data_IF_072211966745
#
_entry.id   IF_072211966745
#
_cell.length_a   1.000
_cell.length_b   1.000
_cell.length_c   1.000
_cell.angle_alpha   90.00
_cell.angle_beta   90.00
_cell.angle_gamma   90.00
#
_symmetry.space_group_name_H-M   'P 1'
#
loop_
_entity.id
_entity.type
_entity.pdbx_description
1 polymer ?
#
# COMPACT_ATOMS: atom_id res chain seq x y z
N UNK A 1 -66.55 67.69 40.67
CA UNK A 1 -67.39 66.68 41.07
C UNK A 1 -66.34 65.49 40.08
N UNK A 2 -65.36 65.04 41.08
CA UNK A 2 -64.64 63.68 40.39
C UNK A 2 -64.91 62.52 40.58
N UNK A 3 -65.16 61.83 39.22
CA UNK A 3 -65.93 60.46 39.09
C UNK A 3 -64.41 58.87 39.21
N UNK A 4 -64.95 58.45 40.76
CA UNK A 4 -63.35 57.35 40.87
C UNK A 4 -63.78 56.19 40.51
N UNK A 5 -62.93 56.16 39.11
CA UNK A 5 -63.03 54.69 38.42
C UNK A 5 -62.72 53.33 39.56
N UNK A 6 -63.49 52.69 39.78
CA UNK A 6 -63.40 51.57 40.52
C UNK A 6 -63.01 50.09 39.64
N UNK A 7 -62.04 49.86 39.45
CA UNK A 7 -61.58 48.63 38.27
C UNK A 7 -61.26 47.48 39.20
N UNK A 8 -62.44 46.59 39.05
CA UNK A 8 -62.26 45.26 39.41
C UNK A 8 -61.33 44.63 39.40
N UNK A 9 -59.85 44.44 40.05
CA UNK A 9 -59.55 43.10 39.62
C UNK A 9 -59.51 41.79 39.95
N UNK A 10 -60.11 40.93 39.04
CA UNK A 10 -60.68 39.48 39.01
C UNK A 10 -59.43 38.79 38.93
N UNK A 11 -59.43 38.02 40.02
CA UNK A 11 -57.86 37.01 39.86
C UNK A 11 -58.53 35.93 38.58
N UNK A 12 -57.57 35.38 37.43
CA UNK A 12 -57.71 34.67 36.80
C UNK A 12 -57.09 33.23 37.43
N UNK A 13 -57.77 32.27 37.92
CA UNK A 13 -57.28 30.97 38.89
C UNK A 13 -57.13 30.14 37.53
N UNK A 14 -55.79 30.35 36.90
CA UNK A 14 -55.06 28.98 36.58
C UNK A 14 -55.86 28.08 36.07
N UNK A 15 -56.64 27.36 35.76
CA UNK A 15 -57.09 26.13 36.03
C UNK A 15 -55.99 25.41 35.42
N UNK A 16 -55.20 24.08 36.95
CA UNK A 16 -54.54 23.70 36.35
C UNK A 16 -54.99 22.43 36.13
N UNK A 17 -54.14 21.72 34.37
CA UNK A 17 -54.72 20.44 34.48
C UNK A 17 -54.02 19.19 34.96
N UNK A 18 -54.77 18.59 35.29
CA UNK A 18 -54.15 17.19 35.79
C UNK A 18 -54.16 15.52 34.70
N UNK A 19 -52.80 14.95 34.29
CA UNK A 19 -53.07 13.81 32.91
C UNK A 19 -52.95 12.68 34.40
N UNK A 20 -53.33 11.69 34.45
CA UNK A 20 -52.59 10.44 35.64
C UNK A 20 -52.84 9.26 34.66
N UNK A 21 -52.37 8.01 35.20
CA UNK A 21 -52.37 7.06 34.11
C UNK A 21 -51.46 5.52 34.68
N UNK A 22 -51.59 4.70 33.86
CA UNK A 22 -50.61 3.65 34.36
C UNK A 22 -50.23 3.17 33.82
N UNK A 23 -48.97 2.08 33.31
CA UNK A 23 -48.08 1.81 32.62
C UNK A 23 -47.82 0.02 32.96
N UNK A 24 -48.58 -1.05 32.33
CA UNK A 24 -48.30 -2.32 32.35
C UNK A 24 -47.13 -2.84 31.20
N UNK A 25 -46.78 -3.78 31.60
CA UNK A 25 -46.56 -5.14 30.52
C UNK A 25 -47.90 -5.69 29.97
N UNK A 26 -48.20 -6.21 28.53
CA UNK A 26 -48.72 -6.41 27.57
C UNK A 26 -48.91 -8.12 27.84
N UNK A 27 -49.96 -8.43 28.50
CA UNK A 27 -50.18 -9.63 28.70
C UNK A 27 -50.47 -10.32 30.19
N UNK A 28 -49.30 -9.34 30.65
CA UNK A 28 -48.62 -10.11 32.23
C UNK A 28 -49.23 -9.51 33.18
N UNK A 29 -50.02 -7.67 32.87
CA UNK A 29 -50.49 -6.67 33.57
C UNK A 29 -49.18 -6.49 34.67
N UNK A 30 -48.24 -6.60 34.27
CA UNK A 30 -47.35 -5.66 36.06
C UNK A 30 -47.37 -4.94 35.42
N UNK A 31 -46.72 -3.95 36.40
CA UNK A 31 -46.69 -2.63 36.22
C UNK A 31 -45.11 -2.19 36.04
N UNK A 32 -45.03 -1.42 34.70
CA UNK A 32 -43.36 -0.94 34.37
C UNK A 32 -43.07 0.10 35.43
N UNK A 33 -41.93 0.32 35.61
CA UNK A 33 -41.24 1.00 36.82
C UNK A 33 -40.30 2.35 35.58
N UNK A 34 -40.49 3.50 35.88
CA UNK A 34 -39.50 4.47 35.20
C UNK A 34 -39.87 4.29 33.78
N UNK A 35 -40.95 4.26 33.17
CA UNK A 35 -41.43 4.69 31.65
C UNK A 35 -41.54 5.39 31.98
N UNK A 36 -40.74 6.56 30.83
CA UNK A 36 -40.87 7.90 29.98
C UNK A 36 -41.75 8.02 29.45
N UNK A 37 -43.11 9.33 30.22
CA UNK A 37 -44.11 9.52 29.75
C UNK A 37 -43.62 11.21 28.71
N UNK A 38 -43.98 11.26 27.66
CA UNK A 38 -44.15 12.38 26.78
C UNK A 38 -45.33 12.67 26.33
N UNK A 39 -45.61 14.27 26.59
CA UNK A 39 -46.88 14.84 25.79
C UNK A 39 -46.52 15.52 24.49
N UNK A 40 -46.41 15.25 23.32
CA UNK A 40 -45.96 15.82 22.28
C UNK A 40 -46.91 16.52 21.31
N UNK A 41 -46.61 17.36 20.93
CA UNK A 41 -47.54 18.31 20.01
C UNK A 41 -47.58 17.71 18.15
N UNK A 42 -48.52 17.93 17.11
CA UNK A 42 -48.41 17.58 16.05
C UNK A 42 -46.97 17.59 15.95
N UNK A 43 -46.17 18.77 15.85
CA UNK A 43 -44.45 18.49 15.06
C UNK A 43 -43.67 17.78 16.06
N UNK A 44 -44.44 16.93 16.91
CA UNK A 44 -43.51 16.00 17.51
C UNK A 44 -42.10 16.71 18.78
N UNK A 45 -42.60 17.99 18.97
CA UNK A 45 -41.96 18.59 20.11
C UNK A 45 -42.67 18.04 21.61
N UNK A 46 -41.93 17.96 22.40
CA UNK A 46 -41.46 17.44 23.76
C UNK A 46 -42.69 18.60 25.08
N UNK A 47 -43.78 18.70 25.43
CA UNK A 47 -44.63 19.81 25.72
C UNK A 47 -44.24 19.38 26.93
N UNK A 48 -44.33 18.43 27.58
CA UNK A 48 -44.55 17.97 29.43
C UNK A 48 -43.74 16.66 29.18
N UNK A 49 -43.12 16.47 30.59
CA UNK A 49 -42.94 14.67 30.47
C UNK A 49 -43.06 14.26 32.13
N UNK A 50 -42.79 13.20 32.45
CA UNK A 50 -42.79 12.31 33.87
C UNK A 50 -42.55 10.82 33.55
N UNK A 51 -41.89 10.34 34.57
CA UNK A 51 -41.70 8.62 34.66
C UNK A 51 -42.52 8.13 35.69
N UNK A 52 -42.70 7.01 35.58
CA UNK A 52 -44.34 5.94 35.96
C UNK A 52 -43.09 5.98 37.51
N UNK A 53 -44.00 5.51 38.77
CA UNK A 53 -43.11 4.94 40.02
C UNK A 53 -43.24 3.64 40.27
N UNK A 54 -42.64 2.88 41.13
CA UNK A 54 -43.30 1.22 41.33
C UNK A 54 -44.12 0.64 41.06
N UNK A 55 -45.25 1.38 41.14
CA UNK A 55 -46.86 1.10 40.86
C UNK A 55 -46.87 1.08 39.48
N UNK A 56 -45.98 1.44 38.79
CA UNK A 56 -46.57 1.76 36.86
C UNK A 56 -47.30 2.68 36.74
N UNK A 57 -47.71 3.88 37.82
CA UNK A 57 -48.40 5.28 38.07
C UNK A 57 -47.78 5.76 37.52
N UNK A 58 -48.16 6.90 37.20
CA UNK A 58 -47.78 8.37 36.72
C UNK A 58 -48.55 9.64 36.55
N UNK A 59 -48.34 10.70 36.91
CA UNK A 59 -49.00 11.93 37.31
C UNK A 59 -48.52 13.10 36.71
N UNK A 60 -49.30 14.26 35.57
CA UNK A 60 -48.49 15.08 34.66
C UNK A 60 -49.34 16.21 35.41
N UNK A 61 -48.87 17.28 35.96
CA UNK A 61 -49.48 18.74 35.79
C UNK A 61 -49.13 19.49 34.60
N UNK A 62 -50.30 19.93 33.96
CA UNK A 62 -50.57 20.72 32.66
C UNK A 62 -50.50 21.83 33.32
N UNK A 63 -50.19 23.12 32.08
CA UNK A 63 -50.87 24.66 32.65
C UNK A 63 -52.43 24.70 31.89
N UNK A 64 -52.98 23.72 31.87
CA UNK A 64 -54.26 24.31 31.66
C UNK A 64 -54.56 24.13 29.93
N UNK A 65 -53.66 23.55 29.21
CA UNK A 65 -54.01 24.00 27.99
C UNK A 65 -54.93 22.65 27.07
N UNK A 66 -55.39 22.85 26.22
CA UNK A 66 -56.57 22.32 25.78
C UNK A 66 -55.64 21.23 24.80
N UNK A 67 -55.48 20.23 25.35
CA UNK A 67 -54.22 19.07 25.41
C UNK A 67 -55.12 17.68 23.77
N UNK A 68 -56.37 18.29 23.58
CA UNK A 68 -56.85 16.85 22.83
C UNK A 68 -56.52 16.68 21.37
N UNK A 69 -55.09 18.06 20.59
CA UNK A 69 -54.75 17.80 19.63
C UNK A 69 -53.63 17.03 19.98
N UNK A 70 -52.83 16.40 20.89
CA UNK A 70 -51.71 16.22 21.67
C UNK A 70 -51.44 14.70 21.36
N UNK A 71 -50.43 14.62 21.60
CA UNK A 71 -49.82 13.07 21.52
C UNK A 71 -49.04 12.67 22.87
N UNK A 72 -49.48 11.39 23.46
CA UNK A 72 -49.29 11.03 24.30
C UNK A 72 -48.29 9.36 24.09
N UNK A 73 -47.09 9.82 24.41
CA UNK A 73 -45.83 8.68 23.63
C UNK A 73 -45.26 7.72 25.04
N UNK A 74 -45.27 6.92 25.23
CA UNK A 74 -44.62 6.47 26.59
C UNK A 74 -43.61 5.36 25.64
N UNK A 75 -42.26 5.31 26.43
CA UNK A 75 -41.38 4.66 26.16
C UNK A 75 -40.82 4.01 27.61
N UNK A 76 -40.63 2.68 27.49
CA UNK A 76 -39.29 1.98 28.52
C UNK A 76 -38.51 1.05 28.02
N UNK A 77 -37.37 1.07 28.28
CA UNK A 77 -36.05 0.22 27.76
C UNK A 77 -36.40 -1.08 28.28
N UNK A 78 -36.66 -2.28 27.25
CA UNK A 78 -37.14 -3.16 26.95
C UNK A 78 -38.38 -3.64 26.53
N UNK A 79 -39.15 -2.71 26.19
CA UNK A 79 -40.63 -2.69 25.52
C UNK A 79 -40.48 -1.68 24.37
N UNK A 80 -41.34 -1.76 23.21
CA UNK A 80 -42.12 -1.24 22.25
C UNK A 80 -42.25 0.18 22.53
N UNK A 81 -42.14 1.44 22.19
CA UNK A 81 -42.75 2.32 22.27
C UNK A 81 -44.10 2.41 21.86
N UNK A 82 -44.81 2.68 22.72
CA UNK A 82 -46.57 3.15 22.68
C UNK A 82 -46.92 4.40 22.08
N UNK A 83 -47.53 5.24 21.53
CA UNK A 83 -48.14 6.41 21.52
C UNK A 83 -49.77 6.23 21.27
N UNK A 84 -50.63 6.83 21.95
CA UNK A 84 -52.04 7.76 21.66
C UNK A 84 -52.27 9.03 21.76
N UNK A 85 -53.48 9.20 20.93
CA UNK A 85 -53.59 10.88 21.02
C UNK A 85 -54.68 10.88 22.43
N UNK A 86 -54.52 11.94 22.78
CA UNK A 86 -54.84 12.64 23.92
C UNK A 86 -56.27 12.54 23.97
N UNK A 87 -57.04 13.51 22.78
CA UNK A 87 -58.27 13.27 22.91
C UNK A 87 -58.50 14.25 24.44
N UNK A 88 -60.17 13.75 25.15
CA UNK A 88 -60.61 14.49 25.82
C UNK A 88 -60.19 13.97 27.38
N UNK A 89 -59.59 12.69 26.74
CA UNK A 89 -59.21 11.82 28.21
C UNK A 89 -57.93 12.63 29.08
N UNK A 90 -58.73 12.17 30.65
CA UNK A 90 -57.50 12.68 31.60
C UNK A 90 -56.67 11.67 32.46
N UNK A 91 -57.29 10.15 32.29
CA UNK A 91 -56.95 8.77 32.51
C UNK A 91 -56.61 7.79 31.38
N UNK A 92 -55.25 7.42 31.80
CA UNK A 92 -54.50 6.73 30.51
C UNK A 92 -54.36 5.14 31.24
N UNK A 93 -54.72 4.13 30.71
CA UNK A 93 -54.04 2.55 30.59
C UNK A 93 -53.32 2.56 29.44
N UNK A 94 -51.90 2.36 29.52
CA UNK A 94 -51.20 2.20 28.47
C UNK A 94 -50.25 0.98 28.69
N UNK A 95 -50.52 0.25 27.72
CA UNK A 95 -49.85 -1.90 27.73
C UNK A 95 -48.86 -1.71 26.55
N UNK A 96 -47.43 -2.19 27.42
CA UNK A 96 -46.72 -2.25 26.41
C UNK A 96 -45.85 -3.53 25.94
N UNK A 97 -45.66 -3.45 24.79
CA UNK A 97 -45.32 -4.25 24.40
C UNK A 97 -43.99 -5.23 24.88
N UNK A 98 -43.11 -6.09 25.07
CA UNK A 98 -41.72 -6.68 25.75
C UNK A 98 -41.40 -6.74 24.50
N UNK A 99 -39.95 -5.79 24.30
CA UNK A 99 -39.02 -6.08 23.29
C UNK A 99 -37.70 -6.32 23.36
N UNK A 100 -37.25 -7.55 23.33
CA UNK A 100 -36.26 -8.03 23.09
C UNK A 100 -35.25 -7.15 22.12
N UNK A 101 -34.15 -6.65 22.90
CA UNK A 101 -32.64 -5.85 22.10
C UNK A 101 -32.17 -6.43 21.78
N UNK A 102 -31.90 -6.82 20.42
CA UNK A 102 -30.64 -7.52 20.01
C UNK A 102 -29.76 -6.40 20.11
N UNK A 103 -28.67 -6.57 20.72
CA UNK A 103 -27.38 -5.77 20.68
C UNK A 103 -27.10 -6.47 19.38
N UNK A 104 -26.90 -5.12 19.08
CA UNK A 104 -26.03 -4.72 17.39
C UNK A 104 -24.79 -5.38 17.72
N UNK A 105 -24.26 -6.21 16.85
CA UNK A 105 -22.78 -6.72 17.01
C UNK A 105 -22.08 -5.52 17.12
N UNK A 106 -21.18 -5.73 18.33
CA UNK A 106 -20.04 -4.96 18.35
C UNK A 106 -18.84 -4.94 16.73
N UNK A 107 -18.84 -4.74 16.01
CA UNK A 107 -17.93 -4.61 15.23
C UNK A 107 -16.85 -3.92 15.85
N UNK A 108 -15.84 -5.12 15.81
CA UNK A 108 -14.35 -4.14 16.41
C UNK A 108 -13.47 -4.23 15.40
N UNK A 109 -13.68 -3.19 14.88
CA UNK A 109 -12.99 -2.73 13.26
C UNK A 109 -11.57 -2.89 13.94
N UNK A 110 -10.72 -3.86 13.33
CA UNK A 110 -9.47 -4.23 13.36
C UNK A 110 -8.59 -3.18 13.32
N UNK A 111 -7.52 -2.42 13.90
CA UNK A 111 -6.68 -1.40 13.48
C UNK A 111 -6.06 -1.49 12.35
N UNK A 112 -5.93 -0.81 11.82
CA UNK A 112 -5.29 -0.58 10.56
C UNK A 112 -3.43 -0.09 10.79
N UNK A 113 -3.56 -0.04 11.69
CA UNK A 113 -1.75 0.11 12.20
C UNK A 113 -1.85 -0.41 13.82
N UNK A 114 -1.18 -1.20 13.83
CA UNK A 114 -0.59 -1.67 15.01
C UNK A 114 0.89 -1.91 15.50
N UNK A 115 1.51 -1.06 16.67
CA UNK A 115 3.11 -1.29 16.85
C UNK A 115 3.08 -2.38 18.56
N UNK A 116 4.28 -3.22 17.86
CA UNK A 116 4.85 -3.61 19.08
C UNK A 116 6.29 -3.64 18.86
N UNK A 117 6.82 -3.51 20.01
CA UNK A 117 7.99 -2.96 20.18
C UNK A 117 8.70 -2.30 18.81
N UNK A 118 10.01 -2.93 18.22
CA UNK A 118 10.26 -2.67 17.14
C UNK A 118 9.60 -2.51 15.62
N UNK A 119 8.63 -3.23 15.88
CA UNK A 119 7.40 -3.64 14.60
C UNK A 119 5.85 -2.48 14.57
N UNK A 120 6.21 -2.17 13.17
CA UNK A 120 5.04 -1.73 13.21
C UNK A 120 4.27 -2.39 11.72
N UNK A 121 2.65 -3.03 12.45
CA UNK A 121 2.13 -3.83 11.26
C UNK A 121 0.60 -2.89 10.75
N UNK A 122 0.82 -2.74 9.29
CA UNK A 122 -0.08 -2.09 8.67
C UNK A 122 -1.00 -3.57 7.97
N UNK A 123 -2.31 -3.36 8.19
CA UNK A 123 -3.37 -3.82 7.92
C UNK A 123 -3.65 -3.43 5.97
N UNK A 124 -3.19 -4.34 5.14
CA UNK A 124 -3.62 -4.29 3.87
C UNK A 124 -4.69 -3.80 3.60
N UNK A 125 -5.65 -4.62 3.90
CA UNK A 125 -7.43 -3.75 3.81
C UNK A 125 -7.82 -2.63 4.05
N UNK A 126 -7.29 -1.87 5.43
CA UNK A 126 -7.66 -1.15 5.84
C UNK A 126 -7.04 0.46 4.69
N UNK A 127 -5.83 0.08 4.07
CA UNK A 127 -5.13 1.22 3.02
C UNK A 127 -5.38 0.91 1.41
N UNK A 128 -6.08 -0.04 0.91
CA UNK A 128 -6.19 -0.80 -0.24
C UNK A 128 -7.85 -0.44 -1.01
N UNK A 129 -8.06 -0.21 -2.14
CA UNK A 129 -9.19 1.01 -2.81
C UNK A 129 -9.31 -0.44 -4.35
N UNK A 130 -10.09 -0.07 -4.76
CA UNK A 130 -10.36 -1.06 -5.72
C UNK A 130 -9.84 -0.82 -7.10
N UNK A 131 -8.67 0.05 -7.22
CA UNK A 131 -8.00 0.81 -7.69
C UNK A 131 -6.29 0.65 -8.10
N UNK A 132 -6.63 0.06 -6.87
CA UNK A 132 -5.11 -0.75 -5.93
C UNK A 132 -5.16 -1.75 -7.23
N UNK A 133 -4.07 -2.53 -8.21
CA UNK A 133 -3.43 -3.78 -8.14
C UNK A 133 -2.25 -4.39 -7.94
N UNK A 134 -1.32 -3.53 -7.60
CA UNK A 134 0.00 -4.09 -6.72
C UNK A 134 0.30 -3.81 -5.34
N UNK A 135 0.96 -4.15 -4.55
CA UNK A 135 1.18 -4.31 -2.99
C UNK A 135 2.00 -2.78 -3.26
N UNK A 136 2.82 -2.50 -4.29
CA UNK A 136 3.37 -0.85 -4.28
C UNK A 136 2.33 0.35 -4.30
N UNK A 137 1.12 -0.03 -4.74
CA UNK A 137 -0.09 1.04 -5.08
C UNK A 137 -0.04 1.07 -3.49
N UNK A 138 -0.84 0.32 -2.85
CA UNK A 138 -0.98 0.39 -1.39
C UNK A 138 0.03 0.86 0.06
N UNK A 139 1.41 0.52 -0.77
CA UNK A 139 2.28 0.90 -0.12
C UNK A 139 2.45 2.40 0.28
N UNK A 140 2.51 2.91 -1.14
CA UNK A 140 1.90 4.26 -1.13
C UNK A 140 0.87 4.99 -0.30
N UNK A 141 0.30 4.57 0.49
CA UNK A 141 -0.73 4.94 1.37
C UNK A 141 -0.90 4.58 2.65
N UNK A 142 0.30 4.29 3.03
CA UNK A 142 0.56 3.87 4.32
C UNK A 142 1.50 4.75 4.94
N UNK A 143 1.06 4.94 5.95
CA UNK A 143 1.96 6.59 6.74
C UNK A 143 3.21 6.04 6.88
N UNK A 144 4.08 6.59 6.79
CA UNK A 144 5.70 7.00 6.72
C UNK A 144 6.21 6.31 5.85
N UNK A 145 5.27 5.18 5.08
CA UNK A 145 6.31 4.49 3.63
C UNK A 145 5.71 5.81 2.68
N UNK A 146 7.18 5.19 2.16
CA UNK A 146 7.42 6.01 0.67
C UNK A 146 8.29 5.40 -0.09
N UNK A 147 7.45 5.51 -1.13
CA UNK A 147 8.37 4.26 -2.97
C UNK A 147 7.90 5.29 -4.16
N UNK A 148 9.42 5.67 -3.83
CA UNK A 148 9.80 6.46 -5.36
C UNK A 148 9.67 5.81 -6.56
N UNK A 149 9.65 6.75 -7.72
CA UNK A 149 9.53 6.27 -9.07
C UNK A 149 10.43 4.95 -9.76
N UNK A 150 11.55 4.72 -9.02
CA UNK A 150 12.17 3.63 -9.46
C UNK A 150 12.17 2.68 -8.83
N UNK A 151 11.65 2.51 -7.67
CA UNK A 151 10.67 1.58 -6.91
C UNK A 151 11.36 0.97 -5.45
N UNK A 152 12.27 2.14 -5.08
CA UNK A 152 12.78 2.03 -3.81
C UNK A 152 11.78 2.28 -2.60
N UNK A 153 12.04 1.93 -1.71
CA UNK A 153 10.74 2.28 -0.50
C UNK A 153 11.83 2.32 0.40
N UNK A 154 11.31 3.48 1.50
CA UNK A 154 11.84 4.14 2.92
C UNK A 154 10.84 3.90 3.06
N UNK A 155 11.04 4.34 5.29
CA UNK A 155 10.42 4.12 5.87
C UNK A 155 10.80 5.44 7.04
N UNK A 156 9.81 6.45 7.43
CA UNK A 156 10.53 7.90 7.91
C UNK A 156 11.62 8.37 7.57
N UNK A 157 11.74 8.43 6.22
CA UNK A 157 13.53 8.89 5.92
C UNK A 157 14.22 7.72 5.46
N UNK A 158 14.38 6.54 5.75
CA UNK A 158 15.39 5.63 5.78
C UNK A 158 15.11 4.56 4.89
N UNK A 159 15.88 4.82 3.99
CA UNK A 159 16.01 3.36 3.12
C UNK A 159 15.55 2.39 3.51
N UNK A 160 14.78 1.26 2.72
CA UNK A 160 15.11 -0.26 3.54
C UNK A 160 16.32 -0.91 3.16
N UNK A 161 16.37 -1.48 4.11
CA UNK A 161 17.82 -2.58 3.96
C UNK A 161 17.42 -3.81 3.62
N UNK A 162 16.15 -4.77 3.50
CA UNK A 162 15.31 -6.15 3.02
C UNK A 162 14.35 -6.06 3.10
N UNK A 163 13.41 -6.27 1.90
CA UNK A 163 12.42 -6.77 1.90
C UNK A 163 12.00 -7.89 1.03
N UNK A 164 11.06 -8.61 2.63
CA UNK A 164 10.72 -9.85 2.76
C UNK A 164 9.59 -10.55 2.27
N UNK A 165 9.11 -11.25 2.10
CA UNK A 165 7.92 -12.16 1.73
C UNK A 165 7.53 -13.27 2.50
N UNK A 166 6.85 -13.54 3.51
CA UNK A 166 6.79 -14.14 5.15
C UNK A 166 8.85 -14.69 5.28
N UNK A 167 8.95 -13.67 6.00
CA UNK A 167 10.19 -13.30 6.44
C UNK A 167 11.72 -14.28 5.54
N UNK A 168 11.61 -14.04 4.40
CA UNK A 168 12.18 -14.93 3.20
C UNK A 168 12.78 -13.58 1.68
N UNK A 169 13.72 -13.20 1.71
CA UNK A 169 14.15 -12.62 0.96
C UNK A 169 14.39 -13.54 -0.63
N UNK A 170 13.48 -13.19 -1.23
CA UNK A 170 12.96 -13.96 -2.76
C UNK A 170 14.08 -13.41 -3.48
N UNK A 171 13.61 -11.97 -3.51
CA UNK A 171 14.56 -11.05 -4.51
C UNK A 171 15.36 -10.61 -4.45
N UNK A 172 16.26 -10.77 -3.76
CA UNK A 172 17.47 -10.65 -3.49
C UNK A 172 17.51 -9.11 -3.76
N UNK A 173 17.44 -8.38 -2.88
CA UNK A 173 17.29 -6.27 -3.56
C UNK A 173 16.73 -6.03 -4.13
N UNK A 174 16.07 -7.03 -5.50
CA UNK A 174 15.22 -6.52 -6.62
C UNK A 174 13.57 -6.67 -5.64
N UNK A 175 13.25 -5.61 -5.03
CA UNK A 175 12.09 -5.71 -4.49
C UNK A 175 11.33 -4.50 -5.44
N UNK A 176 11.67 -4.05 -5.93
CA UNK A 176 11.04 -3.27 -6.91
C UNK A 176 9.96 -4.79 -7.69
N UNK A 177 10.96 -5.75 -7.82
CA UNK A 177 9.77 -6.88 -9.09
C UNK A 177 8.67 -7.62 -7.89
N UNK A 178 8.81 -7.22 -6.64
CA UNK A 178 7.61 -7.63 -5.72
C UNK A 178 6.89 -6.46 -5.99
N UNK A 179 6.95 -5.01 -5.75
CA UNK A 179 6.11 -4.10 -5.62
C UNK A 179 4.80 -3.68 -6.80
N UNK A 180 5.94 -4.32 -7.87
CA UNK A 180 5.10 -3.84 -9.15
C UNK A 180 4.50 -5.09 -9.71
N UNK A 181 4.79 -6.35 -8.97
CA UNK A 181 3.88 -7.51 -9.73
C UNK A 181 3.05 -7.95 -8.61
N UNK A 182 3.26 -8.33 -7.30
CA UNK A 182 2.57 -9.34 -6.42
C UNK A 182 1.41 -8.38 -5.98
N UNK A 183 0.01 -8.92 -6.37
CA UNK A 183 -1.30 -8.02 -6.12
C UNK A 183 -1.44 -7.94 -4.58
N UNK A 184 -1.91 -6.65 -4.07
CA UNK A 184 -2.19 -6.77 -2.99
C UNK A 184 -3.42 -7.73 -2.44
N UNK A 185 -4.29 -8.32 -2.76
CA UNK A 185 -4.92 -9.13 -2.55
C UNK A 185 -4.37 -10.28 -1.75
N UNK A 186 -3.34 -10.95 -2.15
CA UNK A 186 -2.61 -12.10 -1.77
C UNK A 186 -1.97 -11.33 -0.11
N UNK A 187 -1.85 -10.25 0.05
CA UNK A 187 -1.22 -9.94 1.08
C UNK A 187 -2.35 -9.63 2.43
N UNK A 188 -1.78 -9.73 3.62
CA UNK A 188 -2.68 -9.71 4.80
C UNK A 188 -2.49 -8.49 5.55
N UNK A 189 -1.24 -8.03 6.52
CA UNK A 189 -0.61 -7.30 6.38
C UNK A 189 1.18 -6.88 5.90
N UNK A 190 1.68 -5.55 6.04
CA UNK A 190 2.92 -5.47 6.09
C UNK A 190 3.46 -5.06 7.06
N UNK A 191 4.50 -5.70 7.61
CA UNK A 191 5.35 -5.43 8.76
C UNK A 191 6.40 -4.36 8.28
N UNK A 192 6.92 -3.42 9.22
CA UNK A 192 7.84 -2.79 9.09
C UNK A 192 8.79 -3.15 10.25
N UNK A 193 9.88 -3.35 10.40
CA UNK A 193 10.68 -3.85 11.58
C UNK A 193 11.92 -3.02 11.42
N UNK A 194 12.08 -2.29 12.73
CA UNK A 194 13.17 -1.36 12.95
C UNK A 194 14.64 -2.28 13.64
N UNK A 195 15.77 -1.44 13.38
CA UNK A 195 16.72 -2.63 14.21
C UNK A 195 16.48 -3.89 14.12
N UNK A 196 16.48 -4.23 12.64
CA UNK A 196 16.65 -5.88 12.43
C UNK A 196 17.90 -6.35 11.80
N UNK A 197 18.38 -7.21 12.77
CA UNK A 197 19.69 -8.01 12.52
C UNK A 197 19.68 -9.20 11.26
N UNK A 198 20.47 -8.66 10.18
CA UNK A 198 20.26 -10.07 9.36
C UNK A 198 20.59 -11.11 9.76
N UNK A 199 21.55 -11.21 11.00
CA UNK A 199 22.06 -12.21 11.46
C UNK A 199 22.01 -12.41 12.82
N UNK A 200 21.44 -13.43 13.29
CA UNK A 200 20.77 -14.11 14.64
C UNK A 200 21.52 -13.85 15.55
N UNK A 201 22.87 -13.98 15.11
CA UNK A 201 24.16 -14.10 15.95
C UNK A 201 24.38 -12.78 16.46
N UNK A 202 23.89 -11.69 15.63
CA UNK A 202 24.45 -10.17 16.35
C UNK A 202 23.21 -9.47 16.74
N UNK A 203 22.32 -10.09 16.81
CA UNK A 203 21.23 -9.66 17.88
C UNK A 203 21.60 -8.49 18.31
N UNK A 204 22.16 -9.30 19.95
CA UNK A 204 22.73 -8.58 20.64
C UNK A 204 23.88 -7.54 20.73
N UNK A 205 24.07 -7.65 19.24
CA UNK A 205 25.57 -6.77 19.28
C UNK A 205 24.70 -5.12 19.41
N UNK A 206 25.67 -4.18 19.82
CA UNK A 206 25.13 -2.54 20.03
C UNK A 206 25.07 -2.04 18.92
N UNK A 207 25.13 -2.73 17.59
CA UNK A 207 25.55 -2.34 16.09
C UNK A 207 23.82 -1.75 15.95
N UNK A 208 23.20 -0.24 15.02
CA UNK A 208 22.67 0.05 14.15
C UNK A 208 21.88 -1.37 13.76
N UNK A 209 20.90 -1.62 13.89
CA UNK A 209 19.78 -2.71 12.45
C UNK A 209 19.27 -1.66 11.85
N UNK A 210 19.30 -2.42 10.93
CA UNK A 210 18.22 -1.77 9.33
C UNK A 210 17.26 -1.74 9.68
N UNK A 211 16.09 -0.97 8.59
CA UNK A 211 14.94 -1.53 8.65
C UNK A 211 14.67 -2.02 7.51
N UNK A 212 13.80 -3.02 7.84
CA UNK A 212 12.94 -4.12 7.20
C UNK A 212 11.37 -3.89 6.77
N UNK A 213 11.27 -4.62 5.81
CA UNK A 213 9.85 -4.70 5.17
C UNK A 213 8.96 -6.13 4.86
N UNK A 214 8.27 -6.67 5.80
CA UNK A 214 7.72 -8.23 5.20
C UNK A 214 6.57 -7.99 5.10
N UNK A 215 6.23 -8.38 4.05
CA UNK A 215 4.93 -9.11 3.37
C UNK A 215 4.44 -10.45 4.07
N UNK A 216 3.44 -10.18 4.57
CA UNK A 216 2.37 -11.37 5.40
C UNK A 216 1.59 -11.40 4.57
N UNK A 217 1.32 -12.70 3.85
CA UNK A 217 0.60 -13.32 2.89
C UNK A 217 -0.80 -14.42 3.58
N UNK A 218 -1.62 -13.95 2.64
CA UNK A 218 -3.43 -14.45 3.61
C UNK A 218 -2.95 -15.93 2.99
N UNK A 219 -3.99 -16.55 4.33
CA UNK A 219 -3.44 -18.03 4.15
C UNK A 219 -4.13 -18.86 3.00
N UNK A 220 -5.33 -18.34 2.80
CA UNK A 220 -5.49 -19.12 0.90
C UNK A 220 -4.63 -18.89 0.29
N UNK A 221 -3.84 -17.83 -0.15
CA UNK A 221 -2.33 -17.08 -1.03
C UNK A 221 -1.23 -18.16 -0.79
N UNK A 222 -1.12 -18.60 0.70
CA UNK A 222 0.40 -19.59 0.53
C UNK A 222 0.00 -20.72 -0.26
N UNK A 223 1.46 -21.33 -0.98
CA UNK A 223 1.60 -22.36 -1.89
C UNK A 223 0.73 -22.12 -3.52
N UNK A 224 0.20 -21.18 -3.35
CA UNK A 224 -0.51 -21.22 -5.05
C UNK A 224 0.03 -20.35 -5.60
N UNK A 225 -0.26 -21.16 -6.75
CA UNK A 225 0.57 -20.03 -8.02
C UNK A 225 -0.20 -18.72 -8.03
N UNK A 226 0.29 -17.24 -8.50
CA UNK A 226 -0.27 -16.38 -8.97
C UNK A 226 0.72 -15.71 -9.83
N UNK A 227 -0.01 -14.50 -10.55
CA UNK A 227 0.71 -13.78 -11.44
C UNK A 227 -0.45 -12.98 -11.63
N UNK A 228 0.24 -12.04 -13.56
CA UNK A 228 -0.13 -11.14 -14.17
C UNK A 228 0.56 -11.33 -15.55
N UNK A 229 -0.25 -11.04 -16.54
CA UNK A 229 0.06 -10.88 -17.71
C UNK A 229 -0.46 -9.38 -18.18
N UNK A 230 0.37 -8.82 -19.13
CA UNK A 230 0.20 -7.68 -19.57
C UNK A 230 0.51 -7.61 -21.38
N UNK A 231 -0.33 -7.50 -22.23
CA UNK A 231 0.11 -7.22 -23.59
C UNK A 231 -0.38 -5.80 -24.03
N UNK A 232 0.70 -5.34 -24.49
CA UNK A 232 0.32 -4.01 -25.19
C UNK A 232 0.61 -4.30 -26.82
N UNK A 233 0.20 -3.35 -27.50
CA UNK A 233 0.57 -3.01 -29.03
C UNK A 233 0.26 -1.45 -29.36
N UNK A 234 1.25 -1.12 -30.18
CA UNK A 234 1.17 0.34 -30.57
C UNK A 234 1.45 0.58 -31.90
N UNK A 235 1.35 1.79 -32.01
CA UNK A 235 1.50 2.50 -33.83
C UNK A 235 2.96 3.37 -33.66
N UNK A 236 3.90 3.17 -34.45
CA UNK A 236 3.84 1.80 -35.68
C UNK A 236 4.77 1.04 -35.03
N UNK A 237 4.14 -0.11 -34.95
CA UNK A 237 4.96 -1.68 -34.76
C UNK A 237 5.63 -1.88 -33.40
N UNK A 238 5.20 -1.06 -32.31
CA UNK A 238 5.36 -0.60 -30.99
C UNK A 238 4.73 -2.03 -30.19
N UNK A 239 5.15 -2.59 -29.19
CA UNK A 239 4.96 -4.15 -28.63
C UNK A 239 5.29 -3.66 -27.58
N UNK A 240 4.67 -4.74 -26.04
CA UNK A 240 5.17 -4.82 -24.72
C UNK A 240 4.22 -5.63 -24.17
N UNK A 241 5.15 -6.63 -23.74
CA UNK A 241 4.82 -8.07 -23.05
C UNK A 241 5.51 -8.56 -22.05
N UNK A 242 4.42 -8.70 -20.69
CA UNK A 242 5.13 -8.79 -19.32
C UNK A 242 4.48 -10.07 -19.09
N UNK A 243 5.04 -10.98 -18.01
CA UNK A 243 4.48 -12.06 -17.42
C UNK A 243 5.04 -12.43 -16.01
N UNK A 244 4.50 -11.86 -15.16
CA UNK A 244 4.83 -12.62 -14.14
C UNK A 244 4.21 -13.55 -13.33
N UNK A 245 4.46 -14.74 -12.82
CA UNK A 245 4.51 -15.57 -12.00
C UNK A 245 4.71 -15.73 -10.56
N UNK A 246 4.39 -16.21 -9.41
CA UNK A 246 4.64 -16.71 -8.22
C UNK A 246 4.46 -17.47 -7.67
N UNK A 247 4.80 -18.58 -7.11
CA UNK A 247 4.36 -19.45 -5.93
C UNK A 247 4.91 -19.03 -4.31
N UNK A 248 4.45 -18.39 -3.45
CA UNK A 248 4.80 -18.47 -2.42
C UNK A 248 4.36 -18.78 -1.07
N UNK A 249 4.99 -19.16 -0.23
CA UNK A 249 5.35 -20.11 0.81
C UNK A 249 6.20 -19.61 2.14
N UNK A 250 5.89 -19.73 3.09
CA UNK A 250 6.93 -20.01 4.10
C UNK A 250 8.19 -21.39 3.94
N UNK A 251 7.97 -21.83 2.81
CA UNK A 251 9.04 -22.63 3.46
C UNK A 251 9.75 -23.33 1.92
N UNK A 252 8.78 -22.70 0.76
CA UNK A 252 9.17 -22.89 -0.56
C UNK A 252 8.72 -21.64 -1.63
N UNK A 253 9.27 -20.86 -2.28
CA UNK A 253 9.11 -19.69 -2.89
C UNK A 253 9.65 -19.37 -4.14
N UNK A 254 8.62 -19.58 -5.07
CA UNK A 254 9.26 -19.25 -6.59
C UNK A 254 8.65 -17.82 -7.24
N UNK A 255 9.85 -17.25 -8.12
CA UNK A 255 9.22 -16.26 -8.74
C UNK A 255 9.75 -16.28 -10.20
N UNK A 256 8.70 -16.18 -11.36
CA UNK A 256 8.71 -15.86 -12.81
C UNK A 256 8.94 -14.40 -13.02
N UNK A 257 10.15 -14.18 -14.11
CA UNK A 257 9.31 -12.81 -14.30
C UNK A 257 9.86 -12.68 -16.23
N UNK A 258 8.86 -12.45 -17.07
CA UNK A 258 9.36 -12.32 -18.38
C UNK A 258 8.93 -11.32 -18.85
N UNK A 259 9.76 -10.21 -19.21
CA UNK A 259 9.36 -9.13 -19.64
C UNK A 259 9.98 -8.65 -21.15
N UNK A 260 9.22 -8.25 -22.36
CA UNK A 260 9.88 -7.66 -23.83
C UNK A 260 8.85 -6.31 -24.02
N UNK A 261 9.89 -5.66 -24.39
CA UNK A 261 9.24 -4.22 -25.21
C UNK A 261 10.55 -3.62 -26.38
N UNK A 262 9.74 -3.14 -27.23
CA UNK A 262 9.87 -2.23 -28.09
C UNK A 262 9.59 -0.58 -27.68
N UNK A 263 8.82 -0.39 -26.91
CA UNK A 263 8.17 0.73 -26.85
C UNK A 263 9.03 2.11 -25.82
N UNK A 264 10.37 1.73 -25.46
CA UNK A 264 11.11 2.46 -24.73
C UNK A 264 10.87 2.69 -23.30
N UNK A 265 9.80 1.82 -22.49
CA UNK A 265 10.09 1.43 -21.71
C UNK A 265 11.42 0.64 -20.85
N UNK A 266 11.74 1.57 -19.55
CA UNK A 266 12.86 0.60 -19.23
C UNK A 266 12.53 -0.24 -18.33
N UNK A 267 12.80 -1.61 -18.59
CA UNK A 267 12.22 -2.66 -17.94
C UNK A 267 13.60 -3.45 -17.05
N UNK A 268 14.30 -3.16 -17.54
CA UNK A 268 15.90 -3.61 -17.19
C UNK A 268 16.41 -2.94 -15.82
N UNK A 269 15.40 -1.18 -15.45
CA UNK A 269 15.69 -0.88 -14.23
C UNK A 269 15.19 -1.72 -12.78
N UNK A 270 14.05 -2.54 -13.01
CA UNK A 270 13.51 -3.54 -11.94
C UNK A 270 14.59 -4.73 -11.41
N UNK A 271 15.91 -4.57 -12.27
CA UNK A 271 16.81 -6.16 -11.75
C UNK A 271 17.74 -5.01 -11.80
N UNK A 272 17.25 -3.81 -11.30
CA UNK A 272 18.80 -2.79 -9.90
C UNK A 272 18.36 -3.35 -8.57
N UNK A 273 19.36 -4.06 -8.00
CA UNK A 273 19.55 -4.03 -6.65
C UNK A 273 18.99 -2.47 -5.92
N UNK A 274 18.46 -2.34 -4.70
CA UNK A 274 18.00 -1.29 -4.14
C UNK A 274 17.68 -1.32 -2.96
N UNK A 275 18.59 -2.10 -2.46
CA UNK A 275 19.28 -2.42 -1.05
C UNK A 275 20.36 -1.16 -0.77
N UNK A 276 20.54 -1.16 0.44
CA UNK A 276 22.13 0.30 0.71
C UNK A 276 23.09 -1.04 0.76
N UNK A 277 22.46 -1.48 1.51
CA UNK A 277 24.10 -2.58 1.83
C UNK A 277 24.65 -3.65 0.26
N UNK A 278 23.66 -3.62 -0.60
CA UNK A 278 23.86 -4.36 -2.00
C UNK A 278 24.91 -2.75 -2.70
N UNK A 279 24.43 -1.88 -2.51
CA UNK A 279 24.87 -0.56 -3.57
C UNK A 279 26.08 -0.27 -2.84
N UNK A 280 26.70 -0.23 -1.47
CA UNK A 280 27.76 -0.35 -1.41
C UNK A 280 28.55 -1.56 -1.27
N UNK A 281 28.05 -2.96 -1.60
CA UNK A 281 29.22 -3.59 -2.06
C UNK A 281 29.22 -4.07 -3.38
N UNK A 282 28.16 -3.14 -4.04
CA UNK A 282 28.75 -3.00 -5.86
C UNK A 282 29.97 -2.05 -5.82
N UNK A 283 29.70 -0.68 -5.24
CA UNK A 283 30.49 0.12 -5.17
C UNK A 283 32.12 -0.06 -4.84
N UNK A 284 32.32 -1.41 -3.98
CA UNK A 284 33.45 -1.78 -3.75
C UNK A 284 34.39 -2.92 -4.52
N UNK A 285 33.46 -3.23 -5.38
CA UNK A 285 34.04 -3.89 -6.83
C UNK A 285 34.65 -2.49 -7.67
N UNK A 286 35.63 -2.19 -7.49
CA UNK A 286 35.99 -1.81 -8.76
C UNK A 286 36.10 -2.22 -10.24
N UNK A 287 34.88 -1.99 -10.64
CA UNK A 287 34.76 -2.71 -12.28
C UNK A 287 35.64 -1.68 -13.66
N UNK A 288 36.43 -2.20 -14.08
CA UNK A 288 37.86 -1.89 -15.15
C UNK A 288 36.81 -1.05 -15.83
N UNK A 289 36.93 0.62 -15.83
CA UNK A 289 36.18 1.26 -16.52
C UNK A 289 36.57 1.32 -17.85
N UNK A 290 35.63 0.91 -18.60
CA UNK A 290 35.52 0.74 -20.18
C UNK A 290 36.89 2.03 -20.69
N UNK A 291 37.77 1.53 -21.29
CA UNK A 291 38.66 3.07 -22.12
C UNK A 291 37.85 3.49 -22.96
N UNK A 292 37.22 2.86 -23.99
CA UNK A 292 36.09 3.34 -24.70
C UNK A 292 34.41 3.55 -24.22
N UNK A 293 34.13 4.52 -23.43
CA UNK A 293 32.64 4.57 -22.89
C UNK A 293 31.86 5.15 -23.43
N UNK A 294 30.77 4.52 -24.99
CA UNK A 294 30.14 5.23 -26.04
C UNK A 294 28.62 5.23 -25.00
N UNK A 295 28.72 6.85 -24.01
CA UNK A 295 27.89 7.37 -23.67
C UNK A 295 26.53 8.12 -24.56
N UNK A 296 25.47 7.11 -24.17
CA UNK A 296 23.99 8.14 -25.02
C UNK A 296 23.55 9.49 -24.26
N UNK A 297 23.62 10.39 -24.89
CA UNK A 297 23.36 12.01 -24.46
C UNK A 297 22.12 11.40 -24.42
N UNK A 298 21.00 11.82 -23.09
CA UNK A 298 19.51 12.44 -23.48
C UNK A 298 19.00 13.44 -23.07
N UNK A 299 17.99 14.21 -24.14
CA UNK A 299 17.38 15.13 -23.78
C UNK A 299 17.12 15.54 -22.17
N UNK A 300 17.56 16.36 -21.64
CA UNK A 300 17.10 16.35 -19.92
C UNK A 300 15.94 16.73 -19.42
N UNK A 301 14.64 17.05 -20.64
CA UNK A 301 13.15 17.61 -20.16
C UNK A 301 12.31 16.43 -20.55
N UNK A 302 12.76 15.50 -21.38
CA UNK A 302 11.44 14.51 -21.97
C UNK A 302 11.76 13.27 -21.18
N UNK A 303 10.55 12.58 -21.20
CA UNK A 303 10.65 11.39 -20.12
C UNK A 303 11.25 10.48 -21.37
N UNK A 304 11.74 9.47 -20.94
CA UNK A 304 12.24 7.89 -21.31
C UNK A 304 11.89 7.32 -21.89
N UNK A 305 10.86 7.17 -21.70
CA UNK A 305 9.79 6.40 -22.46
C UNK A 305 9.40 7.05 -24.51
N UNK A 306 10.08 8.68 -24.62
CA UNK A 306 10.09 9.25 -25.69
C UNK A 306 10.97 9.37 -26.56
N UNK A 307 12.64 9.23 -25.85
CA UNK A 307 13.29 9.23 -26.39
C UNK A 307 13.96 7.99 -26.64
N UNK A 308 13.91 6.89 -25.91
CA UNK A 308 14.39 5.32 -25.84
C UNK A 308 14.04 5.02 -26.79
N UNK A 309 14.98 4.43 -27.96
CA UNK A 309 14.43 3.35 -29.03
C UNK A 309 15.28 2.20 -28.65
N UNK A 310 14.47 1.46 -27.81
CA UNK A 310 15.18 0.43 -27.46
C UNK A 310 14.54 -0.90 -27.71
N UNK A 311 14.89 -1.96 -28.10
CA UNK A 311 14.34 -3.27 -27.65
C UNK A 311 14.74 -4.02 -26.70
N UNK A 312 14.21 -4.55 -25.76
CA UNK A 312 14.27 -5.05 -24.40
C UNK A 312 14.09 -6.71 -24.10
N UNK A 313 14.75 -7.59 -23.61
CA UNK A 313 14.19 -8.71 -23.27
C UNK A 313 14.25 -9.12 -21.92
N UNK A 314 13.90 -9.28 -20.95
CA UNK A 314 13.91 -9.55 -19.67
C UNK A 314 13.89 -11.21 -19.31
N UNK A 315 14.48 -12.04 -18.91
CA UNK A 315 13.97 -13.28 -18.07
C UNK A 315 14.98 -13.01 -16.54
N UNK A 316 13.96 -13.44 -15.77
CA UNK A 316 14.05 -13.55 -14.45
C UNK A 316 13.40 -14.86 -13.79
N UNK A 317 14.08 -15.53 -12.97
CA UNK A 317 13.49 -16.83 -12.69
C UNK A 317 14.37 -16.68 -10.88
N UNK A 318 13.52 -16.45 -10.06
CA UNK A 318 14.65 -16.94 -8.85
C UNK A 318 13.58 -17.88 -7.39
N UNK A 319 13.84 -18.85 -7.25
CA UNK A 319 13.73 -19.68 -5.93
C UNK A 319 14.19 -19.85 -4.96
N UNK A 320 13.69 -19.67 -3.62
CA UNK A 320 13.93 -19.57 -2.12
C UNK A 320 13.40 -20.95 -1.49
N UNK A 321 14.47 -21.91 -1.36
CA UNK A 321 13.81 -23.27 -0.58
C UNK A 321 14.40 -22.77 0.90
N UNK A 322 13.39 -23.51 1.92
CA UNK A 322 13.91 -23.76 3.15
C UNK A 322 14.36 -25.65 3.42
N UNK A 323 15.88 -25.36 3.49
CA UNK A 323 16.56 -26.71 3.45
C UNK A 323 16.13 -26.88 5.37
N UNK A 324 15.78 -26.43 5.84
CA UNK A 324 15.65 -26.46 7.54
C UNK A 324 15.32 -25.44 8.51
N UNK A 325 14.89 -25.53 9.46
CA UNK A 325 14.81 -23.66 10.14
C UNK A 325 15.52 -23.12 10.14
N UNK A 326 16.75 -23.16 10.00
CA UNK A 326 17.70 -22.31 10.09
C UNK A 326 18.62 -22.31 8.75
N UNK A 327 18.20 -22.80 7.70
CA UNK A 327 19.32 -23.17 6.39
C UNK A 327 18.33 -22.69 5.79
N UNK A 328 18.31 -21.72 4.51
CA UNK A 328 17.62 -21.83 3.09
C UNK A 328 19.15 -21.67 1.96
N UNK A 329 18.45 -22.09 1.25
CA UNK A 329 18.76 -22.02 -0.53
C UNK A 329 18.44 -20.99 -1.49
N UNK A 330 18.88 -20.27 -1.93
CA UNK A 330 18.28 -19.11 -2.66
C UNK A 330 19.12 -19.46 -4.43
N UNK A 331 18.38 -19.89 -5.01
CA UNK A 331 18.72 -20.07 -6.45
C UNK A 331 18.30 -18.74 -7.84
N UNK A 332 19.11 -18.23 -8.27
CA UNK A 332 18.55 -17.14 -9.34
C UNK A 332 19.34 -17.40 -10.73
N UNK A 333 18.36 -16.86 -11.66
CA UNK A 333 19.18 -17.16 -13.21
C UNK A 333 18.23 -15.75 -13.73
N UNK A 334 18.95 -15.29 -14.27
CA UNK A 334 18.78 -13.85 -14.71
C UNK A 334 19.19 -13.90 -16.25
N UNK A 335 18.50 -13.90 -17.49
CA UNK A 335 18.58 -13.37 -18.57
C UNK A 335 18.52 -11.80 -19.04
N UNK A 336 19.55 -11.12 -20.06
CA UNK A 336 18.57 -9.95 -20.49
C UNK A 336 19.19 -9.71 -21.99
N UNK A 337 18.77 -9.13 -22.78
CA UNK A 337 19.09 -8.94 -24.05
C UNK A 337 18.47 -7.55 -24.59
N UNK A 338 19.53 -6.58 -24.23
CA UNK A 338 18.99 -4.80 -24.62
C UNK A 338 19.82 -4.31 -25.69
N UNK A 339 19.14 -3.69 -26.84
CA UNK A 339 19.41 -3.23 -27.75
C UNK A 339 18.89 -1.82 -27.51
N UNK A 340 19.52 -0.76 -27.67
CA UNK A 340 19.43 0.77 -27.53
C UNK A 340 19.95 1.52 -28.65
N UNK A 341 19.11 2.78 -29.62
CA UNK A 341 19.43 3.28 -30.36
C UNK A 341 19.68 4.74 -30.05
N UNK A 342 20.54 5.43 -29.96
CA UNK A 342 20.48 6.99 -30.47
C UNK A 342 20.55 7.31 -31.51
N UNK A 343 19.98 8.71 -31.87
CA UNK A 343 19.82 9.60 -32.76
C UNK A 343 19.92 10.77 -32.48
N UNK A 344 20.90 11.50 -32.50
CA UNK A 344 20.97 12.82 -31.81
C UNK A 344 22.01 13.90 -32.84
N UNK A 345 21.03 14.84 -32.88
CA UNK A 345 21.79 15.91 -33.71
C UNK A 345 22.22 17.34 -32.54
N UNK A 346 23.14 17.53 -32.70
CA UNK A 346 23.70 18.77 -31.49
C UNK A 346 24.67 19.71 -32.67
N UNK A 347 23.36 21.22 -32.24
CA UNK A 347 23.90 22.49 -32.74
C UNK A 347 24.98 23.47 -31.76
N UNK A 348 26.11 23.81 -32.04
CA UNK A 348 26.77 24.39 -30.85
C UNK A 348 26.90 25.67 -31.76
N UNK A 349 26.57 26.79 -31.13
CA UNK A 349 26.83 28.42 -31.79
C UNK A 349 27.71 28.82 -30.93
N UNK A 350 28.81 29.67 -31.24
CA UNK A 350 29.74 30.29 -30.70
C UNK A 350 29.55 31.77 -31.21
N UNK A 351 28.98 32.67 -30.08
CA UNK A 351 28.81 34.11 -30.59
C UNK A 351 30.25 34.71 -30.57
N UNK A 352 30.88 35.28 -31.75
CA UNK A 352 31.71 36.19 -31.37
C UNK A 352 31.68 37.54 -31.50
N UNK A 353 32.48 38.44 -31.70
CA UNK A 353 32.40 39.81 -31.48
C UNK A 353 31.74 40.23 -32.73
N UNK A 354 32.13 39.74 -34.00
CA UNK A 354 31.77 40.06 -35.44
C UNK A 354 30.84 38.84 -36.26
N UNK A 355 30.51 37.72 -35.76
CA UNK A 355 30.19 36.50 -36.07
C UNK A 355 29.69 35.40 -35.71
N UNK A 356 28.78 34.88 -35.92
CA UNK A 356 28.18 33.30 -35.23
C UNK A 356 28.64 32.50 -36.30
N UNK A 357 29.95 31.66 -35.22
CA UNK A 357 30.13 30.27 -35.69
C UNK A 357 29.57 28.87 -35.14
N UNK A 358 28.58 28.40 -36.30
CA UNK A 358 27.88 27.12 -35.72
C UNK A 358 28.33 25.93 -36.49
N UNK A 359 28.34 24.99 -35.44
CA UNK A 359 29.16 23.84 -35.58
C UNK A 359 27.42 22.52 -35.56
N UNK A 360 27.47 21.84 -36.44
CA UNK A 360 26.51 20.83 -36.46
C UNK A 360 26.98 19.46 -36.16
N UNK A 361 26.69 18.81 -35.60
CA UNK A 361 27.55 16.92 -35.42
C UNK A 361 26.04 16.14 -35.34
N UNK A 362 25.91 15.20 -36.30
CA UNK A 362 25.18 13.88 -35.82
C UNK A 362 25.96 13.17 -35.41
N UNK A 363 25.33 12.69 -34.13
CA UNK A 363 25.51 11.35 -33.62
C UNK A 363 24.49 10.01 -33.84
N UNK A 364 24.67 9.03 -34.65
CA UNK A 364 24.25 7.91 -34.89
C UNK A 364 24.91 6.80 -33.82
N UNK A 365 24.30 5.99 -32.64
CA UNK A 365 25.30 5.41 -31.72
C UNK A 365 23.93 3.72 -31.74
N UNK A 366 24.42 2.86 -31.48
CA UNK A 366 23.74 1.54 -30.89
C UNK A 366 24.33 1.28 -30.14
N UNK A 367 24.04 0.99 -28.91
CA UNK A 367 24.22 0.18 -27.92
C UNK A 367 23.65 -0.94 -27.68
N UNK A 368 24.48 -2.06 -27.82
CA UNK A 368 23.74 -3.85 -27.66
C UNK A 368 24.55 -4.71 -26.42
N UNK A 369 23.87 -5.05 -25.18
CA UNK A 369 24.17 -6.18 -24.36
C UNK A 369 23.68 -6.76 -23.96
N UNK A 370 24.04 -7.89 -24.14
CA UNK A 370 23.58 -9.54 -23.31
C UNK A 370 24.03 -9.81 -22.25
N UNK A 371 23.28 -10.03 -21.09
CA UNK A 371 23.45 -10.96 -20.06
C UNK A 371 23.10 -12.07 -19.28
N UNK A 372 23.89 -12.70 -19.06
CA UNK A 372 23.32 -14.50 -18.57
C UNK A 372 23.87 -13.88 -17.19
N UNK A 373 22.97 -14.26 -16.08
CA UNK A 373 23.87 -14.39 -14.53
C UNK A 373 23.33 -15.45 -14.07
N UNK A 374 23.95 -16.37 -13.33
CA UNK A 374 23.30 -17.28 -12.12
C UNK A 374 23.82 -16.79 -11.18
N UNK A 375 23.36 -17.32 -9.60
CA UNK A 375 23.56 -17.48 -8.69
C UNK A 375 23.11 -18.11 -7.46
N UNK A 376 23.59 -19.02 -6.30
CA UNK A 376 23.43 -19.86 -5.93
C UNK A 376 24.38 -18.97 -4.62
N UNK A 377 22.74 -19.40 -3.66
CA UNK A 377 23.48 -18.62 -2.16
C UNK A 377 23.20 -19.47 -1.43
N UNK A 378 23.50 -20.05 -0.52
CA UNK A 378 23.43 -21.59 0.94
C UNK A 378 23.57 -20.83 1.69
N UNK A 379 22.59 -19.85 2.99
CA UNK A 379 22.79 -19.43 4.49
C UNK A 379 22.21 -19.99 5.24
N UNK A 380 23.03 -20.30 6.41
CA UNK A 380 22.77 -20.49 7.68
C UNK A 380 22.76 -20.43 8.74
N UNK A 381 21.28 -19.80 9.99
CA UNK A 381 21.89 -18.53 10.56
C UNK A 381 21.20 -19.24 11.76
N UNK A 382 22.27 -19.67 12.71
CA UNK A 382 21.31 -19.97 13.63
C UNK A 382 21.58 -18.69 15.26
N UNK A 383 21.50 -19.65 16.26
CA UNK A 383 21.30 -18.00 17.13
C UNK A 383 23.37 -17.88 17.71
N UNK A 384 23.25 -18.95 17.14
CA UNK A 384 25.31 -19.08 18.05
C UNK A 384 26.31 -19.10 17.04
N UNK A 385 25.84 -19.32 15.87
CA UNK A 385 26.64 -19.09 14.30
C UNK A 385 25.80 -18.61 13.20
N UNK A 386 26.40 -18.14 12.40
CA UNK A 386 25.93 -17.34 10.95
C UNK A 386 27.07 -18.09 10.05
N UNK A 387 26.34 -18.67 8.76
CA UNK A 387 27.35 -19.33 8.08
C UNK A 387 26.43 -18.56 6.31
N UNK A 388 27.48 -18.12 5.26
CA UNK A 388 26.58 -17.60 4.32
C UNK A 388 27.74 -17.62 3.27
N UNK A 389 27.38 -18.44 2.10
CA UNK A 389 28.48 -19.00 0.92
C UNK A 389 27.65 -18.81 -0.44
N UNK A 390 27.99 -18.02 -0.92
CA UNK A 390 27.45 -16.94 -2.14
C UNK A 390 28.54 -17.90 -3.79
N UNK A 391 28.03 -18.47 -4.96
CA UNK A 391 28.18 -18.65 -6.07
C UNK A 391 27.47 -17.68 -7.07
N UNK A 392 28.60 -16.80 -7.63
CA UNK A 392 27.89 -15.98 -8.84
C UNK A 392 28.74 -16.20 -9.92
N UNK A 393 27.86 -16.27 -11.15
CA UNK A 393 28.31 -16.46 -12.74
C UNK A 393 27.84 -15.27 -13.29
N UNK A 394 28.49 -14.59 -14.15
CA UNK A 394 28.19 -14.01 -15.06
C UNK A 394 28.80 -13.79 -16.50
N UNK A 395 28.06 -13.59 -17.04
CA UNK A 395 28.41 -13.22 -18.67
C UNK A 395 28.10 -12.34 -19.54
N UNK A 396 28.32 -11.45 -19.94
CA UNK A 396 27.99 -10.43 -20.75
C UNK A 396 28.82 -10.35 -22.37
N UNK A 397 27.88 -9.80 -22.99
CA UNK A 397 28.17 -9.95 -24.11
C UNK A 397 27.96 -8.03 -24.81
N UNK A 398 28.46 -7.38 -25.33
CA UNK A 398 28.52 -6.19 -25.82
C UNK A 398 28.53 -6.60 -27.26
N UNK A 399 27.97 -5.20 -27.97
CA UNK A 399 28.11 -4.73 -29.44
C UNK A 399 27.92 -3.26 -29.50
N UNK A 400 28.83 -2.73 -29.61
CA UNK A 400 28.87 -1.16 -29.73
C UNK A 400 29.07 -0.55 -30.72
N UNK A 401 28.14 0.39 -31.30
CA UNK A 401 28.64 1.33 -32.73
C UNK A 401 28.19 2.94 -32.12
N UNK A 402 29.38 3.81 -32.39
CA UNK A 402 28.50 5.00 -33.01
C UNK A 402 29.43 5.59 -34.12
N UNK A 403 28.12 6.00 -34.80
CA UNK A 403 29.22 7.15 -35.62
C UNK A 403 28.63 8.45 -35.78
N UNK A 404 29.68 9.30 -35.77
CA UNK A 404 29.60 10.98 -35.93
C UNK A 404 30.46 11.51 -37.52
N UNK A 405 29.18 11.83 -37.36
CA UNK A 405 29.52 12.99 -38.76
C UNK A 405 29.05 15.11 -38.35
N UNK A 406 30.05 15.73 -39.12
CA UNK A 406 29.69 17.08 -38.58
C UNK A 406 30.23 17.62 -39.99
N UNK A 407 29.83 19.04 -40.08
CA UNK A 407 30.18 20.09 -41.09
C UNK A 407 31.72 20.39 -41.35
N UNK A 408 32.76 19.96 -40.33
CA UNK A 408 34.03 20.31 -40.32
C UNK A 408 34.61 18.80 -39.86
N UNK A 409 34.17 17.80 -40.16
CA UNK A 409 34.95 16.85 -39.53
C UNK A 409 34.63 15.36 -40.82
N UNK A 410 35.39 14.68 -41.37
CA UNK A 410 35.25 13.19 -41.90
C UNK A 410 34.86 12.30 -41.20
N UNK A 411 33.88 11.31 -41.33
CA UNK A 411 33.00 10.25 -40.89
C UNK A 411 34.28 9.66 -39.70
N UNK A 412 34.04 9.75 -38.79
CA UNK A 412 34.50 9.28 -37.50
C UNK A 412 33.33 8.16 -37.20
N UNK A 413 34.04 6.78 -37.43
CA UNK A 413 32.98 5.45 -37.11
C UNK A 413 33.70 4.22 -36.74
N UNK A 414 33.61 4.13 -35.45
CA UNK A 414 33.50 3.10 -33.96
C UNK A 414 33.04 1.95 -34.16
N UNK A 415 33.58 0.90 -34.48
CA UNK A 415 33.18 -0.24 -34.61
C UNK A 415 34.06 -1.23 -33.08
N UNK A 416 32.62 -1.17 -32.39
CA UNK A 416 33.25 -2.80 -31.71
C UNK A 416 32.66 -4.26 -32.32
N UNK A 417 33.76 -4.77 -33.03
CA UNK A 417 33.24 -6.35 -33.52
C UNK A 417 32.26 -7.01 -32.44
N UNK A 418 31.33 -7.61 -32.74
CA UNK A 418 30.22 -8.80 -32.08
C UNK A 418 31.28 -9.98 -32.29
N UNK A 419 31.27 -10.48 -30.75
CA UNK A 419 32.43 -11.28 -30.81
C UNK A 419 31.48 -12.40 -30.76
N UNK A 420 31.53 -13.98 -30.92
CA UNK A 420 30.43 -14.83 -30.35
C UNK A 420 31.05 -15.14 -29.03
N UNK A 421 32.40 -14.92 -28.35
CA UNK A 421 32.63 -15.31 -27.30
C UNK A 421 32.13 -13.55 -25.95
N UNK A 422 31.82 -14.19 -24.97
CA UNK A 422 31.52 -12.97 -24.13
C UNK A 422 32.84 -11.93 -23.84
N UNK A 423 32.06 -10.60 -23.91
CA UNK A 423 33.30 -9.55 -23.31
C UNK A 423 33.41 -9.78 -22.16
N UNK A 424 33.16 -10.35 -21.22
CA UNK A 424 33.37 -10.61 -19.87
C UNK A 424 32.77 -11.52 -19.14
N UNK A 425 33.54 -12.20 -18.53
CA UNK A 425 32.72 -13.88 -17.72
C UNK A 425 33.26 -13.29 -16.29
N UNK A 426 32.89 -13.44 -14.75
CA UNK A 426 32.67 -13.24 -13.70
C UNK A 426 32.27 -14.46 -12.80
N UNK A 427 33.44 -14.72 -12.66
CA UNK A 427 32.86 -15.97 -11.23
C UNK A 427 33.39 -15.19 -10.02
N UNK A 428 32.66 -15.47 -8.82
CA UNK A 428 32.86 -15.22 -7.83
C UNK A 428 31.93 -15.77 -6.94
N UNK A 429 32.99 -16.40 -5.60
CA UNK A 429 32.53 -17.07 -4.47
C UNK A 429 32.70 -16.48 -3.32
N UNK A 430 31.79 -15.74 -2.22
CA UNK A 430 31.78 -15.54 -1.33
C UNK A 430 31.57 -15.52 -0.41
N UNK A 431 32.04 -16.16 0.99
CA UNK A 431 31.97 -16.96 2.36
C UNK A 431 31.72 -16.03 3.47
N UNK A 432 30.65 -16.25 4.02
CA UNK A 432 30.80 -15.23 5.45
C UNK A 432 30.70 -16.23 6.44
N UNK A 433 31.18 -15.71 7.56
CA UNK A 433 31.18 -16.96 9.08
C UNK A 433 31.49 -16.21 10.21
N UNK A 434 30.45 -16.51 10.71
CA UNK A 434 30.40 -15.59 12.18
C UNK A 434 30.16 -16.87 13.72
N UNK A 435 30.97 -16.83 14.60
CA UNK A 435 30.85 -17.86 15.94
C UNK A 435 30.60 -16.94 17.08
#
# INVERSE_FOLDING_TARGET
>A
MIIFLFTMFVPSFAQNGEVDGYVHEQGTSLPINKAIITICNQKNSVLYSCVTNKEGKFHLSTKGEDLSLFILKVSCMGYKPASCPMGNKKSFLIELEPKAFALKDVYVKAQKITHHNDTTSYLVSGFSSAKDRTIGDVLKKMPGIEVAKNGSVSYNGKAINEFLVEGVDLFDGQYNIATRNISHDLISKVDIIENYQSAKVMKDSKSEGGTVLNLNLKDKAKGRWSGNAKIGGGVPNLWEEELFAAKLSSTNQTAITLKTNNSGKDILGENKTLTLDDLLSQEAMDEPKNILEISQEKPASLDDKRTRKARTHLVNISNVQKVSNTAILHSKIYYTDDRNISDIEKGISYFLTDSTLTKNTKEYSILGTKELAASLLFKNDRKTSFFSNELKYSSLWQRNQMRISGDYSNLSTIHNCPSPFPSKITFSIRSVHFE
#
